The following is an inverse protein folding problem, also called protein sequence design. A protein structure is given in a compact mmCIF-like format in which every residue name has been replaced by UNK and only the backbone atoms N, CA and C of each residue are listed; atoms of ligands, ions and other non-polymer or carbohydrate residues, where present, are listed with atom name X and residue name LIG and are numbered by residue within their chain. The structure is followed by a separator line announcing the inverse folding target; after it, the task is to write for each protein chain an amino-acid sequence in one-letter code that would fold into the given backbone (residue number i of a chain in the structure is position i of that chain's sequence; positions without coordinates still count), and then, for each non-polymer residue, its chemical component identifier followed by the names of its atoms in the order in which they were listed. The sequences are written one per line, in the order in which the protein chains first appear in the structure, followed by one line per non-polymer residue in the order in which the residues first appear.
data_IF_218644350431
#
_entry.id   IF_218644350431
#
_cell.length_a   1.000
_cell.length_b   1.000
_cell.length_c   1.000
_cell.angle_alpha   90.00
_cell.angle_beta   90.00
_cell.angle_gamma   90.00
#
_symmetry.space_group_name_H-M   'P 1'
#
loop_
_entity.id
_entity.type
_entity.pdbx_description
1 polymer ?
#
# COMPACT_ATOMS: atom_id res chain seq x y z
N UNK A 1 -44.63 -14.99 -32.26
CA UNK A 1 -43.84 -16.25 -32.35
C UNK A 1 -45.62 -17.62 -31.32
N UNK A 2 -45.57 -17.07 -30.30
CA UNK A 2 -46.66 -18.12 -29.79
C UNK A 2 -47.93 -18.82 -30.29
N UNK A 3 -48.25 -17.87 -31.02
CA UNK A 3 -49.89 -18.08 -31.92
C UNK A 3 -49.50 -19.03 -32.72
N UNK A 4 -48.74 -18.78 -33.87
CA UNK A 4 -48.35 -19.38 -35.01
C UNK A 4 -47.90 -20.72 -34.64
N UNK A 5 -47.13 -20.99 -33.98
CA UNK A 5 -46.26 -22.29 -33.59
C UNK A 5 -47.88 -22.97 -32.89
N UNK A 6 -48.25 -22.62 -31.70
CA UNK A 6 -49.90 -23.19 -31.42
C UNK A 6 -50.78 -23.58 -32.40
N UNK A 7 -51.09 -23.05 -33.86
CA UNK A 7 -52.18 -23.13 -34.97
C UNK A 7 -51.26 -24.58 -35.20
N UNK A 8 -50.34 -24.84 -35.72
CA UNK A 8 -49.40 -25.83 -36.28
C UNK A 8 -49.09 -26.61 -35.29
N UNK A 9 -49.03 -27.02 -34.01
CA UNK A 9 -49.14 -27.60 -33.05
C UNK A 9 -51.40 -28.53 -33.05
N UNK A 10 -52.11 -27.76 -33.22
CA UNK A 10 -53.63 -28.09 -33.14
C UNK A 10 -53.82 -28.65 -35.00
N UNK A 11 -53.13 -28.27 -35.44
CA UNK A 11 -53.67 -28.64 -36.92
C UNK A 11 -52.83 -30.56 -37.11
N UNK A 12 -51.34 -30.40 -36.60
CA UNK A 12 -50.38 -31.83 -36.28
C UNK A 12 -51.31 -32.88 -35.29
N UNK A 13 -52.56 -32.21 -34.59
CA UNK A 13 -52.77 -33.29 -33.85
C UNK A 13 -53.88 -33.17 -34.12
N UNK A 14 -54.70 -32.55 -35.34
CA UNK A 14 -55.81 -33.32 -35.56
C UNK A 14 -55.38 -34.27 -36.35
N UNK A 15 -54.29 -34.42 -36.73
CA UNK A 15 -54.28 -35.34 -38.17
C UNK A 15 -53.85 -36.61 -37.88
N UNK A 16 -53.54 -37.27 -36.41
CA UNK A 16 -52.91 -38.33 -36.20
C UNK A 16 -51.38 -38.35 -36.11
N UNK A 17 -51.32 -37.55 -36.72
CA UNK A 17 -49.31 -37.28 -37.14
C UNK A 17 -48.43 -37.32 -35.56
N UNK A 18 -48.86 -38.22 -34.58
CA UNK A 18 -48.10 -37.96 -33.25
C UNK A 18 -46.38 -38.18 -33.21
N UNK A 19 -46.06 -38.80 -34.38
CA UNK A 19 -44.63 -38.54 -34.34
C UNK A 19 -43.99 -37.47 -35.16
N UNK A 20 -44.91 -36.63 -35.89
CA UNK A 20 -44.01 -35.02 -36.19
C UNK A 20 -44.38 -34.20 -34.77
N UNK A 21 -45.39 -34.41 -34.62
CA UNK A 21 -45.84 -33.21 -33.32
C UNK A 21 -44.65 -33.55 -32.22
N UNK A 22 -44.12 -34.54 -31.95
CA UNK A 22 -42.89 -34.62 -31.61
C UNK A 22 -41.56 -34.21 -31.45
N UNK A 23 -41.44 -34.21 -33.07
CA UNK A 23 -40.28 -33.23 -33.56
C UNK A 23 -40.46 -32.08 -33.20
N UNK A 24 -41.61 -31.33 -33.66
CA UNK A 24 -41.58 -30.28 -33.34
C UNK A 24 -42.10 -29.48 -32.26
N UNK A 25 -42.51 -30.25 -31.12
CA UNK A 25 -42.21 -29.95 -29.86
C UNK A 25 -40.73 -29.97 -29.39
N UNK A 26 -40.13 -30.99 -29.44
CA UNK A 26 -38.38 -30.32 -29.59
C UNK A 26 -37.95 -29.64 -29.79
N UNK A 27 -38.42 -29.50 -31.10
CA UNK A 27 -37.22 -28.71 -31.74
C UNK A 27 -37.96 -27.13 -31.03
N UNK A 28 -38.99 -26.71 -30.82
CA UNK A 28 -39.49 -25.57 -29.96
C UNK A 28 -38.99 -25.19 -28.38
N UNK A 29 -38.49 -26.57 -28.14
CA UNK A 29 -38.03 -26.98 -26.35
C UNK A 29 -36.73 -25.87 -26.99
N UNK A 30 -35.85 -27.07 -27.88
CA UNK A 30 -34.35 -26.59 -28.21
C UNK A 30 -34.19 -25.34 -28.82
N UNK A 31 -35.18 -24.80 -29.20
CA UNK A 31 -35.49 -22.59 -29.43
C UNK A 31 -35.19 -22.02 -28.44
N UNK A 32 -36.43 -22.24 -27.39
CA UNK A 32 -36.60 -21.47 -26.32
C UNK A 32 -34.91 -21.44 -25.33
N UNK A 33 -34.56 -22.86 -25.00
CA UNK A 33 -33.39 -23.11 -24.84
C UNK A 33 -32.03 -22.40 -25.04
N UNK A 34 -32.20 -22.30 -26.30
CA UNK A 34 -31.43 -21.51 -27.33
C UNK A 34 -31.28 -20.38 -26.68
N UNK A 35 -32.42 -19.78 -26.52
CA UNK A 35 -32.82 -18.46 -26.48
C UNK A 35 -32.68 -18.02 -25.06
N UNK A 36 -32.92 -18.95 -23.76
CA UNK A 36 -32.56 -18.80 -22.64
C UNK A 36 -30.89 -18.83 -22.39
N UNK A 37 -30.11 -19.20 -23.12
CA UNK A 37 -28.75 -19.91 -23.00
C UNK A 37 -27.88 -18.64 -23.58
N UNK A 38 -28.45 -17.62 -24.89
CA UNK A 38 -27.80 -16.60 -25.16
C UNK A 38 -28.13 -14.97 -24.58
N UNK A 39 -29.42 -15.55 -23.81
CA UNK A 39 -29.77 -14.15 -22.34
C UNK A 39 -28.96 -13.79 -21.30
N UNK A 40 -28.67 -15.62 -20.77
CA UNK A 40 -27.72 -15.53 -19.76
C UNK A 40 -26.28 -15.52 -20.03
N UNK A 41 -26.16 -15.57 -21.54
CA UNK A 41 -24.57 -15.38 -21.92
C UNK A 41 -24.20 -13.44 -22.02
N UNK A 42 -25.41 -13.04 -22.90
CA UNK A 42 -25.26 -11.59 -22.66
C UNK A 42 -25.26 -11.12 -20.82
N UNK A 43 -26.32 -11.62 -20.28
CA UNK A 43 -26.06 -10.77 -19.14
C UNK A 43 -25.07 -11.08 -18.53
N UNK A 44 -24.07 -12.37 -18.17
CA UNK A 44 -23.23 -12.55 -17.73
C UNK A 44 -21.90 -11.54 -18.31
N UNK A 45 -21.95 -11.71 -19.86
CA UNK A 45 -20.80 -10.98 -20.58
C UNK A 45 -20.69 -9.01 -19.60
N UNK A 46 -22.04 -8.70 -19.83
CA UNK A 46 -22.16 -7.47 -19.31
C UNK A 46 -21.90 -7.27 -17.82
N UNK A 47 -22.13 -8.25 -17.06
CA UNK A 47 -21.45 -8.16 -15.36
C UNK A 47 -20.00 -8.35 -15.42
N UNK A 48 -19.39 -9.13 -16.34
CA UNK A 48 -17.71 -9.43 -16.14
C UNK A 48 -17.62 -7.63 -16.82
N UNK A 49 -18.01 -7.12 -17.95
CA UNK A 49 -17.16 -6.16 -18.06
C UNK A 49 -17.83 -4.77 -17.30
N UNK A 50 -18.88 -4.77 -16.53
CA UNK A 50 -18.92 -4.18 -15.41
C UNK A 50 -17.45 -4.03 -14.28
N UNK A 51 -17.51 -5.30 -13.80
CA UNK A 51 -16.49 -5.99 -12.94
C UNK A 51 -14.98 -5.68 -13.35
N UNK A 52 -15.12 -6.12 -14.37
CA UNK A 52 -13.69 -5.07 -15.30
C UNK A 52 -13.76 -3.69 -15.08
N UNK A 53 -14.60 -2.88 -15.31
CA UNK A 53 -14.41 -1.58 -15.31
C UNK A 53 -14.31 -1.25 -13.88
N UNK A 54 -14.96 -1.40 -12.72
CA UNK A 54 -14.42 -1.37 -11.52
C UNK A 54 -13.11 -1.75 -11.32
N UNK A 55 -12.77 -3.16 -11.43
CA UNK A 55 -11.25 -3.52 -10.93
C UNK A 55 -10.47 -1.85 -11.57
N UNK A 56 -10.51 -1.81 -12.49
CA UNK A 56 -9.56 -0.70 -13.56
C UNK A 56 -9.79 0.61 -12.79
N UNK A 57 -10.49 0.99 -12.80
CA UNK A 57 -11.46 2.20 -11.50
C UNK A 57 -10.41 1.85 -10.50
N UNK A 58 -10.28 0.85 -9.84
CA UNK A 58 -9.74 0.84 -8.39
C UNK A 58 -8.14 0.57 -8.32
N UNK A 59 -7.65 -0.05 -9.78
CA UNK A 59 -6.19 0.02 -9.94
C UNK A 59 -5.66 1.65 -10.09
N UNK A 60 -6.41 2.57 -10.83
CA UNK A 60 -6.20 4.29 -10.97
C UNK A 60 -5.96 4.67 -9.55
N UNK A 61 -6.78 4.06 -8.85
CA UNK A 61 -7.02 4.55 -7.02
C UNK A 61 -5.61 3.96 -6.30
N UNK A 62 -5.75 2.84 -6.91
CA UNK A 62 -4.44 2.50 -6.07
C UNK A 62 -2.94 3.24 -6.64
N UNK A 63 -2.60 3.09 -8.04
CA UNK A 63 -1.69 3.93 -8.78
C UNK A 63 -1.74 5.76 -7.64
N UNK A 64 -2.93 6.42 -7.73
CA UNK A 64 -2.82 7.52 -6.90
C UNK A 64 -2.08 7.46 -5.29
N UNK A 65 -2.82 6.27 -4.46
CA UNK A 65 -2.03 5.80 -3.49
C UNK A 65 -0.41 6.23 -3.41
N UNK A 66 -0.14 4.93 -4.40
CA UNK A 66 1.36 5.07 -4.80
C UNK A 66 2.04 5.94 -5.01
N UNK A 67 1.57 7.27 -5.63
CA UNK A 67 1.99 8.67 -6.01
C UNK A 67 1.96 9.03 -4.60
N UNK A 68 1.47 9.12 -3.78
CA UNK A 68 1.32 10.13 -2.87
C UNK A 68 2.02 9.79 -1.83
N UNK A 69 2.27 8.45 -1.41
CA UNK A 69 3.10 7.81 -0.45
C UNK A 69 4.84 8.40 -0.82
N UNK A 70 5.20 7.92 -2.25
CA UNK A 70 6.02 7.86 -2.92
C UNK A 70 6.65 9.25 -2.96
N UNK A 71 5.80 10.16 -3.21
CA UNK A 71 6.15 11.53 -2.34
C UNK A 71 6.55 12.13 -1.14
N UNK A 72 5.54 11.42 -0.41
CA UNK A 72 6.19 11.93 1.42
C UNK A 72 7.23 11.20 1.77
N UNK A 73 7.54 9.99 1.20
CA UNK A 73 8.81 9.16 1.58
C UNK A 73 9.76 10.15 0.72
N UNK A 74 9.87 10.01 -0.32
CA UNK A 74 11.00 10.86 -0.89
C UNK A 74 10.83 12.27 0.02
N UNK A 75 10.38 13.13 0.51
CA UNK A 75 10.67 14.45 0.95
C UNK A 75 11.27 13.74 2.36
N UNK A 76 10.80 12.71 3.11
CA UNK A 76 11.42 12.01 4.29
C UNK A 76 12.79 11.73 4.20
N UNK A 77 12.71 11.14 3.25
CA UNK A 77 14.29 10.70 2.47
C UNK A 77 15.33 11.61 2.49
N UNK A 78 14.92 12.72 1.66
CA UNK A 78 15.90 13.94 1.31
C UNK A 78 16.04 14.57 2.46
N UNK A 79 15.34 14.95 3.64
CA UNK A 79 15.45 15.38 4.93
C UNK A 79 16.27 14.83 5.49
N UNK A 80 16.17 13.56 5.71
CA UNK A 80 16.99 12.39 6.49
C UNK A 80 18.48 12.89 6.25
N UNK A 81 18.55 12.69 4.66
CA UNK A 81 19.97 12.49 4.18
C UNK A 81 20.68 14.15 4.39
N UNK A 82 19.85 15.05 3.90
CA UNK A 82 20.17 16.33 4.36
C UNK A 82 20.93 16.77 5.81
N UNK A 83 20.15 16.34 6.59
CA UNK A 83 20.07 16.85 8.20
C UNK A 83 20.43 15.90 8.94
N UNK A 84 19.56 14.95 9.12
CA UNK A 84 19.57 13.95 9.75
C UNK A 84 20.60 12.65 9.99
N UNK A 85 21.18 12.44 8.94
CA UNK A 85 22.18 11.73 8.65
C UNK A 85 23.50 11.90 8.72
N UNK A 86 23.62 13.29 8.49
CA UNK A 86 25.34 14.04 8.42
C UNK A 86 25.81 14.46 10.36
N UNK A 87 24.20 14.61 10.72
CA UNK A 87 24.14 14.85 12.45
C UNK A 87 24.81 13.67 13.27
N UNK A 88 24.45 12.42 12.34
CA UNK A 88 24.66 10.78 13.78
C UNK A 88 26.14 10.87 13.28
N UNK A 89 26.18 11.22 11.32
CA UNK A 89 27.74 10.68 11.32
C UNK A 89 28.93 11.45 12.11
N UNK A 90 28.64 12.49 12.26
CA UNK A 90 29.24 14.06 12.94
C UNK A 90 29.54 13.76 14.34
N UNK A 91 28.60 13.61 14.95
CA UNK A 91 28.39 13.32 16.68
C UNK A 91 29.12 11.94 16.83
N UNK A 92 28.77 10.70 16.16
CA UNK A 92 29.78 9.34 16.81
C UNK A 92 31.01 9.27 15.53
N UNK A 93 31.70 9.82 14.80
CA UNK A 93 32.60 9.46 13.97
C UNK A 93 33.31 10.70 14.12
N UNK A 94 33.28 11.76 15.00
CA UNK A 94 34.16 12.60 15.23
C UNK A 94 34.42 12.90 16.93
N UNK A 95 35.37 13.45 17.29
CA UNK A 95 35.77 14.20 18.16
C UNK A 95 35.24 15.88 18.24
N UNK A 96 33.84 16.30 19.04
CA UNK A 96 33.64 17.48 19.01
C UNK A 96 34.18 17.86 20.11
N UNK A 97 33.96 19.41 19.97
CA UNK A 97 34.39 20.23 21.27
C UNK A 97 33.01 21.19 21.61
N UNK A 98 33.20 21.29 22.74
CA UNK A 98 31.92 22.33 22.93
C UNK A 98 31.34 23.54 22.00
N UNK A 99 32.19 24.07 21.38
CA UNK A 99 32.12 24.56 20.28
C UNK A 99 31.34 24.22 19.16
N UNK A 100 31.95 23.31 18.89
CA UNK A 100 31.41 22.79 17.37
C UNK A 100 29.79 22.98 17.72
N UNK A 101 29.77 21.67 18.60
CA UNK A 101 27.83 22.38 18.94
C UNK A 101 27.36 23.23 18.99
N UNK A 102 27.99 24.55 19.72
CA UNK A 102 27.44 25.80 19.50
C UNK A 102 27.75 26.42 18.07
N UNK A 103 28.22 26.40 17.03
CA UNK A 103 28.70 26.29 16.07
C UNK A 103 27.67 25.66 15.28
N UNK A 104 26.98 24.21 15.58
CA UNK A 104 26.70 23.70 14.47
C UNK A 104 25.55 22.66 15.26
N UNK A 105 24.25 23.92 15.44
CA UNK A 105 23.09 23.43 15.81
C UNK A 105 22.45 21.91 15.68
N UNK A 106 22.77 21.97 14.14
CA UNK A 106 22.22 20.79 13.25
C UNK A 106 22.44 18.78 14.04
N UNK A 107 23.79 18.89 14.71
CA UNK A 107 24.13 18.50 15.93
C UNK A 107 23.38 17.85 16.34
N UNK A 108 22.04 18.65 17.03
CA UNK A 108 20.77 18.09 17.89
C UNK A 108 19.67 17.50 17.31
N UNK A 109 19.97 17.04 15.67
CA UNK A 109 18.84 16.68 15.38
C UNK A 109 19.29 14.48 15.55
N UNK A 110 20.12 14.43 16.59
CA UNK A 110 20.41 12.45 16.82
C UNK A 110 19.31 12.57 17.83
N UNK A 111 18.90 14.12 18.64
CA UNK A 111 17.86 13.86 19.58
C UNK A 111 16.11 13.84 19.32
N UNK A 112 16.14 14.27 18.33
CA UNK A 112 14.87 14.30 17.55
C UNK A 112 14.13 13.06 16.91
N UNK A 113 12.85 13.07 17.36
CA UNK A 113 12.37 11.84 16.88
C UNK A 113 12.13 11.56 15.49
N UNK A 114 11.09 10.62 15.41
CA UNK A 114 11.02 10.47 14.04
C UNK A 114 9.65 10.61 13.32
N UNK A 115 9.50 11.11 11.85
CA UNK A 115 7.74 11.56 10.98
C UNK A 115 6.95 10.66 11.04
N UNK A 116 5.79 10.93 11.83
CA UNK A 116 4.81 10.43 11.46
C UNK A 116 4.22 10.42 9.92
N UNK A 117 5.03 9.01 9.44
CA UNK A 117 4.75 8.38 7.97
C UNK A 117 3.42 7.51 8.13
N UNK A 118 2.49 7.41 6.74
CA UNK A 118 1.77 6.17 6.36
C UNK A 118 1.87 5.88 4.87
N UNK A 119 1.65 4.60 4.92
CA UNK A 119 1.04 3.79 3.72
C UNK A 119 -0.57 3.83 3.23
N UNK A 120 -1.13 4.56 2.18
CA UNK A 120 -2.07 4.40 1.88
C UNK A 120 -2.97 3.34 1.55
N UNK A 121 -3.87 2.96 2.36
CA UNK A 121 -4.41 1.79 1.61
C UNK A 121 -5.84 1.26 1.32
N UNK A 122 -6.22 2.55 0.73
CA UNK A 122 -7.45 3.20 0.25
C UNK A 122 -8.05 1.98 -1.30
N UNK A 123 -6.71 2.26 -2.27
CA UNK A 123 -7.08 1.02 -3.25
C UNK A 123 -6.78 -0.25 -3.04
N UNK A 124 -6.36 -0.45 -1.80
CA UNK A 124 -5.30 -2.04 -1.80
C UNK A 124 -7.35 -2.33 -0.83
N UNK A 125 -7.58 -2.30 -0.66
CA UNK A 125 -8.58 -2.19 0.54
C UNK A 125 -9.86 -2.45 -0.44
N UNK A 126 -9.95 -1.67 -0.82
CA UNK A 126 -11.60 -1.31 -2.40
C UNK A 126 -10.81 -2.71 -3.42
N UNK A 127 -9.35 -2.75 -3.20
CA UNK A 127 -9.45 -4.16 -4.70
C UNK A 127 -9.62 -5.51 -3.41
N UNK A 128 -9.54 -5.92 -2.16
CA UNK A 128 -9.29 -7.05 -1.13
C UNK A 128 -11.35 -7.04 -1.52
N UNK A 129 -11.94 -6.13 -1.39
CA UNK A 129 -13.33 -6.09 -1.49
C UNK A 129 -14.10 -6.89 -2.21
N UNK A 130 -13.52 -5.92 -3.20
CA UNK A 130 -13.33 -6.64 -4.83
C UNK A 130 -13.56 -8.49 -4.84
N UNK A 131 -12.28 -8.61 -4.80
CA UNK A 131 -11.88 -9.73 -5.04
C UNK A 131 -12.29 -10.86 -4.32
N UNK A 132 -12.61 -10.57 -2.78
CA UNK A 132 -12.88 -11.64 -2.01
C UNK A 132 -14.38 -12.12 -2.83
N UNK A 133 -15.08 -11.26 -3.93
CA UNK A 133 -16.56 -11.89 -4.07
C UNK A 133 -16.11 -12.59 -5.57
N UNK A 134 -14.70 -12.44 -5.87
CA UNK A 134 -14.99 -13.03 -7.53
C UNK A 134 -13.67 -13.90 -7.31
N UNK A 135 -13.01 -14.36 -6.31
CA UNK A 135 -12.01 -15.58 -6.32
C UNK A 135 -10.61 -15.18 -6.91
N UNK A 136 -10.34 -13.53 -7.25
CA UNK A 136 -9.38 -13.65 -8.16
C UNK A 136 -7.99 -12.80 -7.74
N UNK A 137 -7.69 -13.01 -6.24
CA UNK A 137 -6.69 -12.79 -5.86
C UNK A 137 -5.34 -12.94 -5.79
N UNK A 138 -5.40 -14.50 -6.61
CA UNK A 138 -3.90 -14.85 -6.81
C UNK A 138 -2.94 -15.49 -8.21
N UNK A 139 -4.07 -14.05 -9.23
CA UNK A 139 -3.87 -13.96 -10.19
C UNK A 139 -3.36 -12.87 -11.22
N UNK A 140 -2.37 -12.62 -12.26
CA UNK A 140 -2.56 -10.83 -12.30
C UNK A 140 -2.18 -10.32 -11.81
N UNK A 141 -2.07 -8.92 -12.53
CA UNK A 141 -2.09 -7.34 -11.59
C UNK A 141 -2.19 -7.39 -10.14
N UNK A 142 -3.53 -7.88 -9.86
CA UNK A 142 -4.29 -8.10 -8.48
C UNK A 142 -3.32 -8.76 -7.34
N UNK A 143 -2.53 -9.67 -7.93
CA UNK A 143 -2.20 -10.72 -6.95
C UNK A 143 -0.53 -9.93 -6.72
N UNK A 144 0.10 -9.31 -8.01
CA UNK A 144 1.13 -8.71 -7.63
C UNK A 144 0.70 -6.74 -6.82
N UNK A 145 0.17 -6.18 -6.80
CA UNK A 145 -0.77 -5.00 -5.74
C UNK A 145 -0.67 -5.83 -4.21
N UNK A 146 -1.26 -6.75 -4.21
CA UNK A 146 -1.18 -7.63 -2.77
C UNK A 146 -0.29 -7.92 -2.20
N UNK A 147 0.96 -8.41 -2.89
CA UNK A 147 1.97 -8.95 -2.55
C UNK A 147 2.76 -7.48 -1.89
N UNK A 148 2.82 -6.69 -2.95
CA UNK A 148 3.62 -5.25 -2.92
C UNK A 148 3.27 -4.79 -1.86
N UNK A 149 1.84 -4.66 -1.07
CA UNK A 149 1.09 -3.88 0.12
C UNK A 149 1.38 -4.80 0.77
N UNK A 150 1.41 -5.90 0.56
CA UNK A 150 1.42 -6.83 2.21
C UNK A 150 2.96 -7.22 3.12
N UNK A 151 3.87 -7.57 1.32
CA UNK A 151 5.31 -6.93 2.35
C UNK A 151 5.65 -5.75 3.01
N UNK A 152 5.36 -4.82 2.12
CA UNK A 152 5.79 -3.30 2.69
C UNK A 152 4.98 -2.85 3.55
N UNK A 153 3.89 -2.79 4.15
CA UNK A 153 3.02 -2.40 5.17
C UNK A 153 3.50 -3.56 6.34
N UNK A 154 4.10 -4.44 6.02
CA UNK A 154 5.22 -5.15 7.15
C UNK A 154 6.06 -4.82 7.70
N UNK A 155 6.64 -4.59 6.56
CA UNK A 155 8.28 -3.80 6.61
C UNK A 155 7.81 -2.85 7.41
N UNK A 156 7.52 -1.44 6.76
CA UNK A 156 7.46 -0.23 7.73
C UNK A 156 6.85 -0.10 8.47
N UNK A 157 5.54 -0.82 9.06
CA UNK A 157 5.57 -1.13 10.80
C UNK A 157 6.20 -1.42 11.52
N UNK A 158 6.57 -2.52 11.31
CA UNK A 158 7.90 -2.70 12.22
C UNK A 158 9.04 -2.43 12.31
N UNK A 159 9.73 -1.41 11.35
CA UNK A 159 10.39 -0.09 11.31
C UNK A 159 10.05 1.03 12.16
N UNK A 160 9.06 1.10 12.20
CA UNK A 160 7.88 2.52 13.10
C UNK A 160 7.85 2.35 14.09
N UNK A 161 7.59 1.04 14.53
CA UNK A 161 7.32 -0.04 15.57
C UNK A 161 9.04 0.29 16.95
N UNK A 162 9.76 -0.11 15.80
CA UNK A 162 11.42 0.16 15.98
C UNK A 162 11.87 1.16 16.43
N UNK A 163 11.33 2.28 15.49
CA UNK A 163 11.93 3.52 15.96
C UNK A 163 11.12 4.47 17.05
N UNK A 164 10.22 3.63 17.28
CA UNK A 164 9.28 4.59 18.24
C UNK A 164 9.43 3.90 20.00
N UNK A 165 9.62 2.59 19.89
CA UNK A 165 10.48 1.91 20.70
C UNK A 165 11.51 2.65 21.38
N UNK A 166 12.46 2.49 20.35
CA UNK A 166 13.88 3.47 21.11
C UNK A 166 13.57 4.69 21.28
N UNK A 167 12.88 5.67 20.79
CA UNK A 167 12.59 7.04 21.04
C UNK A 167 12.01 6.88 22.30
N UNK A 168 11.06 6.02 22.75
CA UNK A 168 10.40 6.58 24.19
C UNK A 168 12.21 5.52 24.98
N UNK A 169 12.48 4.26 24.31
CA UNK A 169 13.46 4.11 25.52
C UNK A 169 14.80 5.61 26.23
N UNK A 170 15.25 6.22 24.95
CA UNK A 170 15.75 7.30 24.87
C UNK A 170 15.15 8.43 25.83
N UNK A 171 13.76 8.83 25.32
CA UNK A 171 13.02 9.56 26.04
C UNK A 171 13.14 9.38 28.01
N UNK A 172 12.71 8.25 28.41
CA UNK A 172 12.52 8.24 29.21
C UNK A 172 14.23 7.73 29.95
N UNK A 173 15.21 7.64 29.61
CA UNK A 173 16.38 7.72 29.95
C UNK A 173 16.97 9.13 30.22
N UNK A 174 16.55 10.37 29.51
CA UNK A 174 16.39 11.55 29.98
C UNK A 174 15.74 12.27 30.31
N UNK A 175 14.61 11.69 30.79
CA UNK A 175 13.81 12.08 31.95
C UNK A 175 14.90 12.03 32.94
N UNK A 176 15.75 11.66 33.45
CA UNK A 176 16.43 11.52 34.58
C UNK A 176 17.20 12.37 34.48
N UNK A 177 17.39 13.59 33.79
CA UNK A 177 18.61 14.81 33.73
C UNK A 177 18.00 16.00 34.34
N UNK A 178 18.45 16.67 35.12
CA UNK A 178 17.73 17.61 35.93
C UNK A 178 17.51 19.11 34.38
N UNK A 179 18.81 18.73 33.53
CA UNK A 179 18.66 19.69 32.21
C UNK A 179 17.65 19.36 31.35
N UNK A 180 16.90 18.35 31.63
CA UNK A 180 15.92 17.53 30.41
C UNK A 180 14.84 18.97 30.36
N UNK A 181 14.16 19.21 31.47
CA UNK A 181 12.82 20.45 31.56
C UNK A 181 13.37 21.60 30.71
N UNK A 182 14.70 21.94 31.36
CA UNK A 182 15.26 23.07 30.34
C UNK A 182 15.02 23.21 28.82
N UNK A 183 15.88 22.02 28.68
CA UNK A 183 16.67 21.19 27.03
C UNK A 183 14.67 21.48 26.25
N UNK A 184 13.67 20.74 26.97
CA UNK A 184 12.22 20.47 26.19
C UNK A 184 11.88 22.20 26.24
N UNK A 185 11.56 22.90 27.59
CA UNK A 185 10.77 24.48 27.05
C UNK A 185 11.55 25.35 26.87
N UNK A 186 13.28 25.85 26.88
CA UNK A 186 13.48 26.52 26.46
C UNK A 186 14.64 26.51 25.77
N UNK A 187 14.87 25.23 24.97
CA UNK A 187 15.96 24.71 23.89
C UNK A 187 17.56 24.91 24.53
N UNK A 188 17.81 24.72 25.51
CA UNK A 188 19.06 25.00 26.58
C UNK A 188 19.74 23.35 26.14
N UNK A 189 20.90 23.55 25.98
CA UNK A 189 21.58 22.35 25.36
C UNK A 189 22.98 22.36 26.08
N UNK A 190 23.40 22.92 26.89
CA UNK A 190 23.99 22.94 27.63
C UNK A 190 24.71 21.57 28.39
N UNK A 191 23.43 21.32 28.92
CA UNK A 191 23.31 20.25 30.05
C UNK A 191 23.63 18.96 29.02
N UNK A 192 22.46 18.67 27.86
CA UNK A 192 22.84 17.29 26.98
C UNK A 192 24.27 17.45 26.66
N UNK A 193 24.91 18.47 26.02
CA UNK A 193 26.06 18.50 25.44
C UNK A 193 27.47 17.98 26.84
N UNK A 194 27.24 18.35 28.03
CA UNK A 194 27.63 18.07 29.18
C UNK A 194 27.89 16.71 29.09
N UNK A 195 26.34 15.87 29.20
CA UNK A 195 25.93 14.92 29.37
C UNK A 195 27.03 14.07 28.49
N UNK A 196 26.68 14.38 27.06
CA UNK A 196 27.01 14.00 26.30
C UNK A 196 29.01 13.33 26.46
N UNK A 197 29.36 13.93 26.54
CA UNK A 197 30.67 13.75 27.37
C UNK A 197 31.08 12.75 28.48
N UNK A 198 29.97 13.23 29.41
CA UNK A 198 30.45 12.40 30.86
C UNK A 198 29.53 11.12 31.09
N UNK A 199 28.31 10.94 30.57
CA UNK A 199 27.27 9.83 30.23
C UNK A 199 28.12 8.70 29.63
N UNK A 200 28.44 7.76 29.62
CA UNK A 200 28.94 6.20 28.86
C UNK A 200 28.07 5.79 28.33
N UNK A 201 26.66 5.85 28.40
CA UNK A 201 25.40 5.23 27.14
C UNK A 201 25.02 5.99 26.48
N UNK A 202 25.25 7.39 26.26
CA UNK A 202 24.54 8.12 25.26
C UNK A 202 25.09 8.35 23.88
N UNK A 203 26.41 7.88 23.92
CA UNK A 203 27.12 7.50 21.87
C UNK A 203 26.68 6.40 22.05
N UNK A 204 26.29 5.65 22.54
CA UNK A 204 25.89 3.89 22.31
C UNK A 204 23.98 4.10 22.19
N UNK A 205 23.42 4.85 22.83
CA UNK A 205 22.04 5.18 22.14
C UNK A 205 21.92 5.63 21.01
N UNK A 206 22.58 6.64 20.88
CA UNK A 206 22.96 7.32 19.43
C UNK A 206 23.14 6.76 18.40
N UNK A 207 24.37 5.47 18.80
CA UNK A 207 24.81 4.50 17.35
C UNK A 207 23.10 3.87 17.61
N UNK A 208 22.96 3.31 18.30
CA UNK A 208 21.36 2.37 18.33
C UNK A 208 20.32 2.96 17.23
N UNK A 209 20.27 4.48 17.89
CA UNK A 209 18.78 4.85 16.65
C UNK A 209 19.50 5.56 15.54
N UNK A 210 20.71 5.63 15.15
CA UNK A 210 20.84 5.85 14.17
C UNK A 210 21.17 4.35 13.27
N UNK A 211 21.33 3.29 13.74
CA UNK A 211 21.08 2.03 13.42
C UNK A 211 19.79 1.30 12.94
N UNK A 212 18.71 1.84 13.35
CA UNK A 212 17.47 1.32 13.01
C UNK A 212 17.12 2.67 12.31
N UNK A 213 17.30 3.49 12.04
CA UNK A 213 17.05 4.87 10.98
C UNK A 213 17.40 4.12 9.77
N UNK A 214 18.89 3.77 9.69
CA UNK A 214 19.51 3.38 8.58
C UNK A 214 18.82 2.14 8.03
N UNK A 215 18.14 1.07 8.91
CA UNK A 215 17.33 0.18 8.44
C UNK A 215 15.87 0.87 7.63
N UNK A 216 15.60 1.64 8.30
CA UNK A 216 13.75 2.42 8.25
C UNK A 216 13.75 3.30 6.89
N UNK A 217 15.32 3.85 6.81
CA UNK A 217 15.50 4.56 5.08
C UNK A 217 15.42 3.57 4.48
N UNK A 218 16.16 2.33 4.62
CA UNK A 218 15.93 1.31 3.17
C UNK A 218 15.05 1.01 2.71
N UNK A 219 14.04 0.22 3.86
CA UNK A 219 12.62 -0.29 3.68
C UNK A 219 11.65 1.34 3.04
N UNK A 220 12.05 1.95 3.19
CA UNK A 220 11.44 3.44 2.03
C UNK A 220 12.13 3.69 0.58
N UNK A 221 12.99 3.32 1.15
CA UNK A 221 13.80 3.36 -0.41
C UNK A 221 13.10 2.28 -1.07
N UNK A 222 13.21 0.86 -0.77
CA UNK A 222 12.64 -0.22 -1.42
C UNK A 222 11.08 0.03 -1.86
N UNK A 223 10.40 0.61 -1.33
CA UNK A 223 9.33 0.68 -1.06
C UNK A 223 8.61 1.71 -2.37
N UNK A 224 9.30 2.77 -2.48
CA UNK A 224 9.40 3.72 -3.63
C UNK A 224 10.00 3.24 -4.17
N UNK A 225 10.63 2.42 -4.62
CA UNK A 225 11.98 1.58 -6.02
C UNK A 225 10.89 0.75 -6.62
N UNK A 226 10.23 0.03 -5.58
CA UNK A 226 8.84 -1.21 -5.90
C UNK A 226 7.31 -0.52 -6.18
N UNK A 227 7.08 0.49 -5.74
CA UNK A 227 5.78 1.33 -6.42
C UNK A 227 6.12 1.87 -7.36
N UNK A 228 7.07 2.37 -7.73
CA UNK A 228 7.35 2.84 -9.27
C UNK A 228 7.40 1.88 -10.13
N UNK A 229 8.16 0.98 -10.15
CA UNK A 229 7.58 -0.37 -10.81
C UNK A 229 6.10 -0.89 -11.07
N UNK A 230 5.48 -0.96 -9.83
CA UNK A 230 4.14 -1.31 -9.75
C UNK A 230 3.33 -0.76 -10.77
N UNK A 231 3.50 1.00 -10.12
CA UNK A 231 3.06 2.01 -11.24
C UNK A 231 2.55 2.01 -12.89
N UNK A 232 3.78 1.61 -13.23
CA UNK A 232 4.36 1.57 -14.74
C UNK A 232 3.42 0.22 -15.46
N UNK A 233 3.36 -1.10 -14.21
CA UNK A 233 2.68 -2.11 -14.20
C UNK A 233 1.28 -2.26 -14.59
N UNK A 234 0.84 -1.10 -13.82
CA UNK A 234 -0.42 -0.84 -13.67
C UNK A 234 -0.87 0.07 -14.99
N UNK A 235 0.04 0.68 -15.42
CA UNK A 235 -0.33 1.60 -16.74
C UNK A 235 -0.01 0.89 -18.32
N UNK A 236 0.65 -0.32 -18.30
CA UNK A 236 0.78 -0.73 -19.30
C UNK A 236 -0.36 -2.08 -19.05
N UNK A 237 -1.33 -2.69 -17.93
CA UNK A 237 -2.48 -3.11 -18.12
C UNK A 237 -3.77 -2.12 -18.28
N UNK A 238 -3.55 -0.95 -18.15
CA UNK A 238 -4.65 0.37 -18.58
C UNK A 238 -4.85 0.41 -19.90
N UNK A 239 -3.54 0.23 -20.54
CA UNK A 239 -3.19 0.69 -21.91
C UNK A 239 -3.71 -0.49 -23.02
N UNK A 240 -3.35 -1.90 -22.81
CA UNK A 240 -3.71 -3.64 -23.06
C UNK A 240 -5.31 -3.41 -23.17
N UNK A 241 -6.33 -2.78 -22.33
CA UNK A 241 -8.01 -2.68 -22.26
C UNK A 241 -8.38 -1.21 -23.01
N UNK A 242 -7.68 -0.49 -23.65
CA UNK A 242 -8.27 0.32 -24.12
C UNK A 242 -8.73 0.02 -26.33
#
# INVERSE_FOLDING_TARGET
MIKFFRKIRQNLLMENKTGKYFKYAIGEIVLVVIGILIALQINNWNETRKQINTQNAIYLIVKEDLETDISGFESFIYEYNKSKKPAFEAVLNKELTREDWENNPSYLEVMKGYEDLAISKRGIDQLKKLSGFSNNLEEGLTSDINKFYTKHILEFNTGTDELGEQFTRNYIYFQNFDWYASFLMQHKTDGFIDSFYNEPTIKSRIATLYFIYRIYITDLENYVTNAKTLIVNIDNHLKEIK
#
